data_IF_995732094714
#
_entry.id   IF_995732094714
#
_cell.length_a   1.000
_cell.length_b   1.000
_cell.length_c   1.000
_cell.angle_alpha   90.00
_cell.angle_beta   90.00
_cell.angle_gamma   90.00
#
_symmetry.space_group_name_H-M   'P 1'
#
loop_
_entity.id
_entity.type
_entity.pdbx_description
1 polymer ?
#
# COMPACT_ATOMS: atom_id res chain seq x y z
N UNK A 1 1.70 -60.28 43.18
CA UNK A 1 3.35 -60.87 43.09
C UNK A 1 3.29 -61.48 41.79
N UNK A 2 4.00 -61.56 40.30
CA UNK A 2 5.53 -61.21 40.25
C UNK A 2 5.56 -60.78 38.73
N UNK A 3 5.51 -59.89 38.01
CA UNK A 3 6.55 -59.52 37.15
C UNK A 3 6.37 -59.58 35.30
N UNK A 4 6.42 -58.35 35.18
CA UNK A 4 7.22 -58.57 33.56
C UNK A 4 8.45 -58.85 32.55
N UNK A 5 8.38 -59.44 31.64
CA UNK A 5 9.06 -59.00 30.89
C UNK A 5 9.63 -59.49 29.25
N UNK A 6 9.34 -58.57 28.05
CA UNK A 6 9.81 -58.76 26.80
C UNK A 6 8.88 -58.70 25.70
N UNK A 7 8.21 -57.88 24.75
CA UNK A 7 8.14 -57.34 24.08
C UNK A 7 9.69 -57.44 23.11
N UNK A 8 9.54 -57.70 21.90
CA UNK A 8 10.71 -57.70 20.84
C UNK A 8 10.70 -58.05 19.64
N UNK A 9 10.03 -56.78 18.89
CA UNK A 9 10.47 -56.31 17.66
C UNK A 9 9.97 -57.30 16.58
N UNK A 10 8.89 -57.51 16.18
CA UNK A 10 8.81 -57.20 14.22
C UNK A 10 7.63 -56.53 13.88
N UNK A 11 7.91 -55.37 13.50
CA UNK A 11 7.34 -54.77 12.87
C UNK A 11 8.03 -53.35 12.67
N UNK A 12 8.67 -53.52 11.26
CA UNK A 12 9.50 -52.65 10.49
C UNK A 12 8.16 -51.90 9.39
N UNK A 13 8.28 -50.58 9.01
CA UNK A 13 7.92 -49.80 8.24
C UNK A 13 6.56 -48.86 9.23
N UNK A 14 7.10 -48.00 9.69
CA UNK A 14 6.19 -46.80 9.67
C UNK A 14 6.98 -45.75 9.83
N UNK A 15 7.57 -45.14 8.36
CA UNK A 15 8.08 -44.40 8.24
C UNK A 15 7.39 -43.04 7.82
N UNK A 16 8.02 -42.09 9.02
CA UNK A 16 7.57 -40.65 8.72
C UNK A 16 6.44 -39.71 8.41
N UNK A 17 5.60 -39.65 9.80
CA UNK A 17 4.76 -38.70 9.47
C UNK A 17 5.71 -37.65 10.53
N UNK A 18 6.72 -36.56 9.86
CA UNK A 18 6.74 -35.45 10.67
C UNK A 18 5.76 -34.68 10.14
N UNK A 19 4.76 -33.89 11.38
CA UNK A 19 4.00 -33.04 10.82
C UNK A 19 5.24 -32.11 9.84
N UNK A 20 4.51 -31.98 8.49
CA UNK A 20 5.54 -31.05 7.53
C UNK A 20 5.06 -29.92 8.35
N UNK A 21 6.03 -28.82 8.58
CA UNK A 21 6.07 -27.66 8.93
C UNK A 21 4.65 -26.59 8.66
N UNK A 22 4.18 -26.91 10.05
CA UNK A 22 3.09 -25.49 10.14
C UNK A 22 4.13 -24.06 9.96
N UNK A 23 4.35 -23.49 8.48
CA UNK A 23 4.94 -22.39 8.41
C UNK A 23 4.03 -21.43 9.47
N UNK A 24 5.16 -21.30 10.67
CA UNK A 24 4.24 -20.39 11.86
C UNK A 24 4.60 -19.17 11.39
N UNK A 25 3.41 -18.83 10.09
CA UNK A 25 3.02 -17.14 9.76
C UNK A 25 3.22 -16.69 10.53
N UNK A 26 3.93 -15.78 11.45
CA UNK A 26 3.02 -14.83 12.15
C UNK A 26 2.22 -14.27 11.69
N UNK A 27 1.09 -13.91 12.39
CA UNK A 27 -0.12 -13.16 11.55
C UNK A 27 0.50 -11.66 11.28
N UNK A 28 -0.04 -11.18 10.31
CA UNK A 28 0.46 -10.22 9.68
C UNK A 28 0.15 -9.15 10.89
N UNK A 29 1.65 -8.20 11.08
CA UNK A 29 1.37 -7.32 12.01
C UNK A 29 0.71 -6.37 10.75
N UNK A 30 -0.06 -5.27 11.88
CA UNK A 30 -0.60 -4.10 11.24
C UNK A 30 -0.08 -3.07 11.63
N UNK A 31 0.72 -2.78 10.36
CA UNK A 31 1.61 -1.35 10.61
C UNK A 31 1.05 -0.12 10.18
N UNK A 32 -0.44 0.22 9.34
CA UNK A 32 -1.08 1.13 9.08
C UNK A 32 -2.45 0.67 9.64
N UNK A 33 -3.74 1.28 10.35
CA UNK A 33 -5.07 1.35 10.74
C UNK A 33 -5.93 2.01 9.61
N UNK A 34 -6.22 1.76 8.94
CA UNK A 34 -7.44 2.63 7.87
C UNK A 34 -8.56 2.49 8.04
N UNK A 35 -9.35 3.61 8.68
CA UNK A 35 -10.69 3.59 8.04
C UNK A 35 -11.31 3.95 6.78
N UNK A 36 -12.20 3.16 6.28
CA UNK A 36 -12.73 3.65 5.33
C UNK A 36 -13.46 4.39 4.99
N UNK A 37 -13.73 5.52 4.14
CA UNK A 37 -14.25 6.83 4.06
C UNK A 37 -15.52 6.63 2.64
N UNK A 38 -16.18 7.42 1.97
CA UNK A 38 -16.81 6.90 1.90
C UNK A 38 -16.72 7.32 -0.14
N UNK A 39 -16.77 6.56 -0.82
CA UNK A 39 -16.56 6.77 -2.10
C UNK A 39 -15.01 5.54 -2.23
N UNK A 40 -14.58 4.96 -1.16
CA UNK A 40 -13.38 3.90 -1.25
C UNK A 40 -14.12 2.69 -1.73
N UNK A 41 -13.10 1.96 -2.43
CA UNK A 41 -12.94 0.13 -2.22
C UNK A 41 -11.83 -0.33 -2.51
N UNK A 42 -11.40 -1.60 -2.16
CA UNK A 42 -10.45 -1.93 -1.32
C UNK A 42 -9.43 -1.91 -2.31
N UNK A 43 -9.09 -1.84 -3.61
CA UNK A 43 -8.22 -1.92 -4.71
C UNK A 43 -7.87 -0.54 -4.95
N UNK A 44 -8.47 0.38 -4.48
CA UNK A 44 -7.84 1.65 -4.55
C UNK A 44 -7.12 2.26 -3.21
N UNK A 45 -7.86 1.55 -2.12
CA UNK A 45 -7.19 1.13 -1.19
C UNK A 45 -5.66 0.75 -1.27
N UNK A 46 -5.59 -0.33 -1.78
CA UNK A 46 -4.23 -1.18 -2.07
C UNK A 46 -3.34 -0.80 -3.00
N UNK A 47 -3.62 0.54 -3.95
CA UNK A 47 -3.05 1.15 -4.71
C UNK A 47 -2.27 2.07 -4.24
N UNK A 48 -3.01 2.63 -3.20
CA UNK A 48 -2.26 4.18 -2.37
C UNK A 48 -1.50 3.55 -1.66
N UNK A 49 -1.63 2.07 -0.81
CA UNK A 49 -0.47 1.65 -0.11
C UNK A 49 0.36 0.72 -0.48
N UNK A 50 -0.22 -0.29 -1.90
CA UNK A 50 0.97 -0.92 -2.27
C UNK A 50 1.14 -0.73 -3.51
N UNK A 51 0.80 0.67 -4.15
CA UNK A 51 0.85 0.86 -5.75
C UNK A 51 0.62 -0.40 -6.19
N UNK A 52 -0.30 -1.35 -6.07
CA UNK A 52 -0.67 -2.34 -6.76
C UNK A 52 -2.54 -2.92 -6.00
N UNK A 53 -2.71 -2.64 -7.04
CA UNK A 53 -4.73 -2.37 -7.07
C UNK A 53 -5.04 -3.89 -6.83
N UNK A 54 -4.17 -5.21 -7.01
CA UNK A 54 -4.42 -6.51 -6.41
C UNK A 54 -4.03 -6.95 -5.83
N UNK A 55 -2.86 -5.87 -4.74
CA UNK A 55 -2.94 -6.25 -3.67
C UNK A 55 -4.28 -6.05 -2.79
N UNK A 56 -5.13 -5.92 -2.97
CA UNK A 56 -6.36 -5.92 -2.37
C UNK A 56 -6.85 -7.04 -1.12
N UNK A 57 -6.70 -8.41 -1.43
CA UNK A 57 -6.60 -9.51 -0.43
C UNK A 57 -5.94 -9.81 0.60
N UNK A 58 -4.63 -8.87 -0.01
CA UNK A 58 -3.71 -8.95 1.70
C UNK A 58 -4.45 -7.91 2.69
N UNK A 59 -5.26 -6.89 2.46
CA UNK A 59 -5.80 -6.05 3.20
C UNK A 59 -7.05 -7.21 4.09
N UNK A 60 -7.43 -7.73 3.35
CA UNK A 60 -8.93 -8.66 3.42
C UNK A 60 -8.26 -9.59 4.50
N UNK A 61 -7.49 -10.32 4.20
CA UNK A 61 -6.63 -11.59 5.11
C UNK A 61 -6.09 -10.92 6.62
N UNK A 62 -5.50 -9.93 6.22
CA UNK A 62 -4.61 -9.04 7.91
C UNK A 62 -5.82 -8.88 8.21
N UNK A 63 -6.93 -7.82 7.57
CA UNK A 63 -8.26 -7.06 8.50
C UNK A 63 -9.03 -8.58 9.11
N UNK A 64 -9.50 -9.72 8.75
CA UNK A 64 -9.87 -11.02 9.11
C UNK A 64 -8.86 -11.51 9.87
N UNK A 65 -7.65 -11.58 9.63
CA UNK A 65 -6.71 -12.18 10.71
C UNK A 65 -7.21 -11.84 12.35
N UNK A 66 -7.77 -10.57 12.28
CA UNK A 66 -7.57 -9.38 13.43
C UNK A 66 -8.72 -9.36 13.42
N UNK A 67 -9.74 -9.72 13.45
CA UNK A 67 -11.57 -9.31 13.38
C UNK A 67 -11.66 -9.91 14.91
N UNK A 68 -12.98 -8.83 15.11
CA UNK A 68 -13.22 -9.00 16.53
C UNK A 68 -12.81 -7.59 17.93
N UNK A 69 -11.60 -7.06 17.65
CA UNK A 69 -10.89 -6.11 18.12
C UNK A 69 -11.26 -5.00 18.06
N UNK A 70 -10.60 -4.90 16.87
CA UNK A 70 -10.87 -3.45 17.13
C UNK A 70 -11.44 -3.16 14.88
N UNK A 71 -10.88 -4.04 14.28
CA UNK A 71 -11.42 -4.61 12.88
C UNK A 71 -12.46 -5.51 12.02
N UNK A 72 -13.15 -5.33 11.10
CA UNK A 72 -14.49 -5.83 10.62
C UNK A 72 -14.02 -7.04 10.23
N UNK A 73 -14.67 -8.01 9.88
CA UNK A 73 -14.94 -9.18 9.10
C UNK A 73 -15.51 -9.06 8.04
N UNK A 74 -14.30 -8.73 6.87
CA UNK A 74 -14.75 -8.91 5.84
C UNK A 74 -15.16 -9.92 4.88
N UNK A 75 -16.65 -10.23 5.05
CA UNK A 75 -17.04 -11.02 4.23
C UNK A 75 -17.22 -11.53 2.90
N UNK A 76 -17.35 -9.69 2.26
CA UNK A 76 -17.26 -9.90 0.69
C UNK A 76 -16.48 -8.45 0.54
N UNK A 77 -15.40 -9.04 -0.61
CA UNK A 77 -14.27 -8.10 -0.52
C UNK A 77 -14.64 -6.96 -1.25
N UNK A 78 -15.72 -6.95 -2.69
CA UNK A 78 -16.89 -5.99 -3.67
C UNK A 78 -17.44 -4.88 -2.35
N UNK A 79 -17.71 -5.19 -1.00
CA UNK A 79 -18.82 -4.39 0.15
C UNK A 79 -17.65 -4.25 1.46
N UNK A 80 -17.57 -2.76 1.26
CA UNK A 80 -16.61 -1.80 2.09
C UNK A 80 -17.82 -1.25 2.70
N UNK A 81 -17.83 -0.60 3.61
CA UNK A 81 -19.08 0.43 4.60
C UNK A 81 -17.58 1.34 5.40
N UNK A 82 -18.19 3.18 4.83
CA UNK A 82 -17.78 3.67 5.52
C UNK A 82 -17.46 3.83 7.25
N UNK A 83 -16.56 3.90 7.44
CA UNK A 83 -16.32 3.53 8.83
C UNK A 83 -15.31 2.52 9.32
N UNK A 84 -15.75 1.52 8.69
CA UNK A 84 -14.52 -0.11 8.77
C UNK A 84 -13.42 0.45 9.23
N UNK A 85 -12.55 -0.32 10.21
CA UNK A 85 -11.37 -0.46 10.52
C UNK A 85 -10.67 -1.63 9.66
N UNK A 86 -9.48 -1.06 8.82
CA UNK A 86 -9.04 -1.86 8.16
C UNK A 86 -7.60 -2.29 8.51
N UNK A 87 -7.01 -3.07 8.95
CA UNK A 87 -6.13 -3.26 8.63
C UNK A 87 -4.72 -3.51 7.72
N UNK A 88 -3.54 -2.46 7.25
CA UNK A 88 -3.10 -2.34 6.39
C UNK A 88 -1.67 -3.21 6.94
N UNK A 89 -1.38 -4.56 6.77
CA UNK A 89 0.50 -4.82 6.77
C UNK A 89 1.05 -4.39 6.05
N UNK A 90 2.00 -4.03 6.38
CA UNK A 90 3.40 -4.38 5.54
C UNK A 90 4.05 -4.97 4.28
N UNK A 91 4.34 -4.59 3.34
CA UNK A 91 4.03 -5.16 1.99
C UNK A 91 5.27 -6.15 2.63
N UNK A 92 4.99 -7.36 2.62
CA UNK A 92 5.35 -8.86 2.36
C UNK A 92 6.34 -9.13 1.45
N UNK A 93 7.46 -8.17 1.04
CA UNK A 93 8.35 -8.93 -0.28
C UNK A 93 7.07 -9.42 -1.33
N UNK A 94 6.18 -9.32 -1.71
CA UNK A 94 5.35 -9.90 -2.95
C UNK A 94 4.23 -9.02 -3.64
N UNK A 95 4.62 -7.76 -4.00
CA UNK A 95 4.03 -6.88 -4.52
C UNK A 95 4.32 -5.34 -4.47
N UNK A 96 6.01 -5.68 -5.20
CA UNK A 96 6.12 -4.40 -5.95
C UNK A 96 5.66 -5.17 -6.94
N UNK A 97 4.24 -4.51 -7.27
CA UNK A 97 3.72 -4.19 -8.85
C UNK A 97 4.68 -3.43 -9.53
N UNK A 98 5.31 -3.95 -10.79
CA UNK A 98 6.06 -3.49 -11.40
C UNK A 98 6.21 -2.03 -11.72
N UNK A 99 7.26 -1.14 -10.56
CA UNK A 99 7.66 0.17 -10.26
C UNK A 99 7.05 0.52 -11.76
N UNK A 100 6.27 1.55 -11.72
CA UNK A 100 5.78 1.70 -13.09
C UNK A 100 6.28 2.65 -13.08
N UNK A 101 7.71 2.96 -14.05
CA UNK A 101 8.86 4.20 -13.57
C UNK A 101 7.52 5.43 -13.81
N UNK A 102 7.32 6.33 -12.75
CA UNK A 102 6.50 7.89 -13.33
C UNK A 102 7.09 7.98 -14.97
N UNK A 103 5.94 8.03 -15.45
CA UNK A 103 6.50 8.65 -17.10
C UNK A 103 7.53 9.95 -17.07
N UNK A 104 8.10 9.28 -17.96
CA UNK A 104 9.48 10.32 -18.20
C UNK A 104 8.99 11.50 -18.14
N UNK A 105 9.83 13.08 -16.65
CA UNK A 105 9.26 14.27 -16.76
C UNK A 105 8.08 14.52 -15.80
N UNK A 106 7.31 13.64 -15.23
CA UNK A 106 5.85 13.89 -14.24
C UNK A 106 6.56 13.50 -12.81
N UNK A 107 7.98 13.26 -12.93
CA UNK A 107 8.20 13.40 -11.02
C UNK A 107 7.94 14.51 -10.72
N UNK A 108 8.05 15.34 -9.15
CA UNK A 108 7.67 16.27 -8.30
C UNK A 108 8.84 17.04 -9.01
N UNK A 109 10.02 16.52 -8.55
CA UNK A 109 11.12 17.50 -9.25
C UNK A 109 11.45 17.91 -10.46
N UNK A 110 11.00 17.14 -11.47
CA UNK A 110 10.90 17.53 -12.96
C UNK A 110 9.74 18.42 -12.92
N UNK A 111 8.74 18.33 -12.12
CA UNK A 111 7.63 19.15 -12.57
C UNK A 111 7.90 20.56 -12.22
N UNK A 112 8.64 20.56 -10.87
CA UNK A 112 9.37 21.72 -10.47
C UNK A 112 10.13 22.82 -11.59
N UNK A 113 10.85 21.85 -11.92
CA UNK A 113 11.52 22.54 -12.87
C UNK A 113 11.38 22.96 -14.46
N UNK A 114 10.24 22.58 -14.64
CA UNK A 114 9.35 22.96 -15.87
C UNK A 114 8.95 24.18 -16.15
N UNK A 115 9.12 24.45 -17.77
CA UNK A 115 8.88 25.44 -18.05
C UNK A 115 6.94 25.44 -18.66
N UNK A 116 5.79 25.67 -18.15
CA UNK A 116 4.85 25.48 -18.49
C UNK A 116 3.85 26.88 -19.55
N UNK A 117 3.03 26.64 -19.98
CA UNK A 117 2.51 27.34 -21.04
C UNK A 117 1.37 28.17 -19.93
N UNK A 118 1.47 29.70 -19.88
CA UNK A 118 0.79 30.30 -18.99
C UNK A 118 0.19 31.82 -20.18
N UNK A 119 -0.91 31.78 -20.35
CA UNK A 119 -1.62 33.10 -20.44
C UNK A 119 -1.21 34.46 -19.68
N UNK A 120 -0.64 34.18 -18.20
CA UNK A 120 -0.76 35.62 -17.69
C UNK A 120 0.62 36.30 -17.80
N UNK A 121 1.79 35.43 -18.12
CA UNK A 121 3.35 36.05 -18.40
C UNK A 121 3.37 36.49 -19.17
N UNK A 122 4.37 37.69 -19.32
CA UNK A 122 4.81 38.65 -20.29
C UNK A 122 5.06 37.11 -21.75
N UNK A 123 5.78 36.02 -21.17
CA UNK A 123 6.50 35.35 -22.64
C UNK A 123 5.49 34.77 -23.00
N UNK A 124 4.25 34.58 -22.09
CA UNK A 124 3.37 33.36 -22.87
C UNK A 124 3.96 31.85 -21.86
N UNK A 125 4.78 31.56 -20.88
CA UNK A 125 5.84 30.87 -20.28
C UNK A 125 5.98 31.03 -19.10
N UNK A 126 5.88 29.85 -18.08
CA UNK A 126 6.56 30.38 -16.47
C UNK A 126 7.58 29.07 -16.71
N UNK A 127 9.10 29.32 -16.59
CA UNK A 127 10.14 28.57 -16.45
C UNK A 127 10.00 28.37 -14.78
N UNK A 128 9.63 27.56 -13.76
CA UNK A 128 9.78 27.62 -12.66
C UNK A 128 11.36 27.04 -12.15
N UNK A 129 12.00 27.52 -11.07
CA UNK A 129 12.70 27.07 -10.43
C UNK A 129 12.26 26.22 -9.16
N UNK A 130 13.00 25.61 -8.68
CA UNK A 130 12.41 24.47 -7.51
C UNK A 130 10.52 25.06 -7.41
N UNK A 131 10.12 24.97 -7.90
CA UNK A 131 8.17 25.09 -7.99
C UNK A 131 8.03 26.04 -8.16
N UNK A 132 8.73 27.40 -8.13
CA UNK A 132 7.81 29.28 -8.19
C UNK A 132 8.43 29.75 -9.37
N UNK A 133 8.11 30.01 -10.08
CA UNK A 133 8.27 31.53 -10.92
C UNK A 133 7.33 32.94 -10.79
N UNK A 134 8.10 33.80 -10.67
CA UNK A 134 7.49 35.12 -10.22
C UNK A 134 8.16 36.12 -11.60
N UNK A 135 6.82 37.02 -11.73
CA UNK A 135 7.42 38.40 -12.67
C UNK A 135 6.01 39.36 -11.94
N UNK A 136 7.24 40.75 -12.59
CA UNK A 136 5.76 41.66 -12.48
C UNK A 136 4.52 41.21 -13.58
N UNK A 137 3.37 41.77 -12.76
CA UNK A 137 1.96 41.42 -13.90
C UNK A 137 1.95 42.63 -15.19
N UNK A 138 2.58 43.77 -14.98
CA UNK A 138 2.88 44.71 -16.28
C UNK A 138 4.36 45.33 -16.01
N UNK A 139 5.24 45.77 -16.78
CA UNK A 139 6.60 46.58 -16.63
C UNK A 139 6.10 47.85 -15.96
N UNK A 140 6.57 47.56 -14.75
CA UNK A 140 6.75 48.79 -13.46
C UNK A 140 5.56 48.46 -12.83
N UNK A 141 5.08 47.56 -13.05
CA UNK A 141 3.63 47.19 -11.76
C UNK A 141 4.63 46.68 -10.33
N UNK A 142 4.06 46.97 -9.38
CA UNK A 142 4.20 46.64 -7.97
C UNK A 142 3.03 45.50 -7.48
N UNK A 143 2.62 44.64 -8.35
CA UNK A 143 1.74 43.46 -8.69
C UNK A 143 2.90 41.94 -9.08
N UNK A 144 3.11 41.54 -8.77
CA UNK A 144 3.62 39.86 -8.94
C UNK A 144 2.51 39.10 -9.85
N UNK A 145 2.67 38.83 -10.89
CA UNK A 145 2.14 37.00 -11.45
C UNK A 145 3.33 36.05 -10.97
N UNK A 146 2.83 35.13 -10.00
CA UNK A 146 3.05 34.06 -9.56
C UNK A 146 2.60 32.74 -9.77
N UNK A 147 3.65 31.60 -9.95
CA UNK A 147 2.79 30.24 -10.74
C UNK A 147 3.37 29.52 -9.99
N UNK A 148 3.25 28.56 -9.02
CA UNK A 148 3.57 27.71 -8.44
C UNK A 148 2.96 26.12 -8.36
N UNK A 149 3.80 25.14 -8.37
CA UNK A 149 3.59 23.72 -8.83
C UNK A 149 2.74 23.20 -7.12
#
# INVERSE_FOLDING_TARGET
MKKSIIIFTLLLLFISRVPTAALAQTPPECEFEYTVQAGDWLSKIAEKYYGDILAYETIVEATNAQAGDSFVDIADADLIEPGWLLCIPPDGEASAGPEQPAPEGLSHEALANTTYKSQYTQDGTAPLVDGEYSEPAAPGSATMTTVRL
#
